data_IF_252532838003
#
_entry.id   IF_252532838003
#
_cell.length_a   1.000
_cell.length_b   1.000
_cell.length_c   1.000
_cell.angle_alpha   90.00
_cell.angle_beta   90.00
_cell.angle_gamma   90.00
#
_symmetry.space_group_name_H-M   'P 1'
#
loop_
_entity.id
_entity.type
_entity.pdbx_description
1 polymer ?
#
# COMPACT_ATOMS: atom_id res chain seq x y z
N UNK A 1 -14.34 -8.26 2.03
CA UNK A 1 -13.95 -6.55 2.32
C UNK A 1 -12.68 -6.87 1.91
N UNK A 2 -11.87 -6.77 0.13
CA UNK A 2 -10.80 -6.79 -0.03
C UNK A 2 -10.11 -6.08 0.33
N UNK A 3 -9.00 -6.93 1.67
CA UNK A 3 -7.59 -6.45 1.71
C UNK A 3 -6.84 -5.87 1.13
N UNK A 4 -7.11 -4.40 0.95
CA UNK A 4 -6.26 -3.35 -0.29
C UNK A 4 -5.00 -3.96 0.20
N UNK A 5 -3.88 -4.54 -0.77
CA UNK A 5 -2.41 -4.94 -0.85
C UNK A 5 -1.98 -4.50 0.15
N UNK A 6 -1.97 -3.46 1.18
CA UNK A 6 -0.95 -2.09 1.34
C UNK A 6 -1.67 -2.32 3.17
N UNK A 7 -0.69 -2.57 4.08
CA UNK A 7 -1.44 -2.07 5.71
C UNK A 7 -0.21 -1.53 6.36
N UNK A 8 -0.06 -0.70 7.62
CA UNK A 8 0.39 0.07 8.24
C UNK A 8 1.19 -0.99 9.34
N UNK A 9 2.32 -0.87 9.76
CA UNK A 9 2.84 -1.89 10.58
C UNK A 9 3.55 -0.48 11.68
N UNK A 10 3.52 -0.38 13.19
CA UNK A 10 4.01 0.17 14.00
C UNK A 10 5.58 -0.39 14.06
N UNK A 11 6.68 -0.14 14.46
CA UNK A 11 7.58 -0.34 14.80
C UNK A 11 8.33 -0.12 16.01
N UNK A 12 8.48 -0.86 16.47
CA UNK A 12 9.56 -0.71 18.19
C UNK A 12 9.58 0.70 18.56
N UNK A 13 10.10 1.25 17.91
CA UNK A 13 10.67 2.50 17.85
C UNK A 13 9.73 3.67 17.80
N UNK A 14 8.49 3.36 17.86
CA UNK A 14 7.24 4.39 17.63
C UNK A 14 7.01 4.85 16.23
N UNK A 15 7.82 4.98 15.17
CA UNK A 15 7.52 5.10 14.01
C UNK A 15 6.22 3.87 13.08
N UNK A 16 5.94 4.66 11.92
CA UNK A 16 5.33 3.72 11.52
C UNK A 16 6.02 3.23 10.10
N UNK A 17 5.34 2.20 9.25
CA UNK A 17 6.23 1.67 7.97
C UNK A 17 4.46 1.00 7.40
N UNK A 18 4.31 1.75 5.93
CA UNK A 18 4.13 1.23 4.81
C UNK A 18 4.30 -0.50 4.08
N UNK A 19 3.76 -1.31 4.89
CA UNK A 19 4.03 -2.51 4.26
C UNK A 19 3.41 -3.81 3.32
N UNK A 20 3.55 -4.04 2.23
CA UNK A 20 2.85 -4.97 1.22
C UNK A 20 2.29 -6.51 2.34
N UNK A 21 0.81 -6.16 2.28
CA UNK A 21 -0.05 -6.95 2.95
C UNK A 21 0.32 -8.32 3.02
N UNK A 22 0.36 -8.74 1.59
CA UNK A 22 0.96 -10.03 1.04
C UNK A 22 2.52 -10.18 1.28
N UNK A 23 3.54 -9.57 1.07
CA UNK A 23 4.97 -9.59 0.94
C UNK A 23 5.65 -9.49 2.62
N UNK A 24 4.43 -8.78 3.60
CA UNK A 24 5.20 -8.50 4.25
C UNK A 24 6.84 -6.87 4.62
N UNK A 25 6.32 -6.99 3.34
CA UNK A 25 8.04 -5.86 2.91
C UNK A 25 7.73 -4.47 2.63
N UNK A 26 8.48 -4.01 3.20
CA UNK A 26 8.31 -2.15 3.27
C UNK A 26 8.05 -2.25 1.59
N UNK A 27 7.31 -0.90 1.64
CA UNK A 27 6.72 -0.43 0.12
C UNK A 27 7.87 0.23 -0.35
N UNK A 28 8.56 1.11 -1.60
CA UNK A 28 8.63 1.94 -2.07
C UNK A 28 7.53 3.04 -2.58
N UNK A 29 7.11 4.42 -2.25
CA UNK A 29 6.53 5.55 -2.76
C UNK A 29 7.25 6.55 -3.32
N UNK A 30 7.00 6.57 -4.32
CA UNK A 30 7.74 8.12 -4.94
C UNK A 30 9.00 8.31 -4.69
N UNK A 31 9.53 6.62 -4.95
CA UNK A 31 11.06 6.75 -4.87
C UNK A 31 12.03 6.68 -3.42
N UNK A 32 11.18 6.73 -2.72
CA UNK A 32 11.19 6.50 -1.06
C UNK A 32 10.63 5.02 -0.07
N UNK A 33 11.77 4.86 0.41
CA UNK A 33 11.16 3.26 1.26
C UNK A 33 10.04 4.02 2.66
N UNK A 34 8.95 3.20 2.53
CA UNK A 34 8.37 4.08 3.36
C UNK A 34 8.06 3.44 4.89
N UNK A 35 9.46 3.78 5.23
CA UNK A 35 9.64 3.36 6.79
C UNK A 35 10.23 4.78 7.65
N UNK A 36 10.09 4.50 8.86
CA UNK A 36 10.29 5.53 9.88
C UNK A 36 9.49 6.61 9.34
N UNK A 37 8.10 5.98 9.63
CA UNK A 37 6.99 7.78 9.35
C UNK A 37 6.30 8.05 10.52
N UNK A 38 5.73 9.12 10.75
CA UNK A 38 4.46 9.26 11.64
C UNK A 38 3.70 8.84 10.96
N UNK A 39 2.13 8.57 11.86
CA UNK A 39 1.41 8.40 11.50
C UNK A 39 0.53 8.59 10.72
N UNK A 40 0.55 9.84 10.75
CA UNK A 40 -0.18 10.78 9.68
C UNK A 40 0.12 11.04 8.19
N UNK A 41 1.12 10.62 8.18
CA UNK A 41 2.50 10.19 6.72
C UNK A 41 1.78 9.19 6.41
N UNK A 42 2.28 7.79 7.00
CA UNK A 42 1.40 6.63 6.78
C UNK A 42 0.33 6.15 5.98
N UNK A 43 -0.67 6.76 7.07
CA UNK A 43 -2.24 6.48 6.51
C UNK A 43 -2.42 7.55 5.44
N UNK A 44 -1.73 8.40 4.81
CA UNK A 44 -1.67 9.54 3.65
C UNK A 44 -1.16 8.49 2.35
N UNK A 45 -0.14 7.66 2.86
CA UNK A 45 0.67 6.97 2.12
C UNK A 45 -0.31 5.48 1.67
N UNK A 46 -0.80 5.25 3.13
CA UNK A 46 -1.42 4.20 2.63
C UNK A 46 -2.95 4.55 1.98
N UNK A 47 -3.72 5.70 2.20
CA UNK A 47 -4.63 6.00 1.12
C UNK A 47 -4.28 5.96 -0.54
N UNK A 48 -3.41 7.07 -0.37
CA UNK A 48 -2.76 7.05 -1.86
C UNK A 48 -2.27 5.56 -2.82
N UNK A 49 -2.12 4.89 -1.88
CA UNK A 49 -1.55 3.45 -2.72
C UNK A 49 -2.67 2.37 -3.02
N UNK A 50 -3.65 2.81 -1.44
CA UNK A 50 -5.36 1.79 -2.25
C UNK A 50 -5.63 2.34 -2.93
N UNK A 51 -5.61 4.05 -3.29
CA UNK A 51 -6.58 4.27 -4.56
C UNK A 51 -5.58 4.23 -5.39
N UNK A 52 -4.58 4.19 -6.11
CA UNK A 52 -3.62 3.47 -6.97
C UNK A 52 -4.03 2.10 -7.36
N UNK A 53 -4.42 1.36 -6.24
CA UNK A 53 -4.28 -0.05 -6.61
C UNK A 53 -6.14 -0.04 -6.74
N UNK A 54 -7.06 0.66 -6.41
CA UNK A 54 -8.72 0.24 -7.14
C UNK A 54 -8.56 0.95 -8.88
N UNK A 55 -7.64 1.80 -8.81
CA UNK A 55 -7.35 2.31 -10.22
C UNK A 55 -6.70 1.66 -11.05
N UNK A 56 -5.81 0.74 -10.80
CA UNK A 56 -5.40 -0.62 -11.58
C UNK A 56 -5.84 -1.54 -11.32
N UNK A 57 -7.46 -1.63 -10.79
CA UNK A 57 -8.25 -2.08 -11.34
C UNK A 57 -9.48 -2.12 -12.09
N UNK A 58 -9.26 -1.45 -12.98
CA UNK A 58 -10.34 -1.78 -13.83
C UNK A 58 -10.36 -2.94 -14.66
N UNK A 59 -11.44 -3.86 -13.96
CA UNK A 59 -12.07 -4.88 -14.74
C UNK A 59 -11.12 -5.21 -15.69
N UNK A 60 -10.61 -6.64 -14.89
CA UNK A 60 -10.52 -8.18 -15.73
C UNK A 60 -12.10 -8.52 -16.18
N UNK A 61 -12.12 -7.39 -17.47
CA UNK A 61 -13.87 -7.80 -18.13
C UNK A 61 -13.46 -6.89 -19.30
N UNK A 62 -12.45 -6.95 -20.24
CA UNK A 62 -12.27 -6.50 -21.40
C UNK A 62 -10.67 -7.28 -22.03
N UNK A 63 -11.43 -8.37 -22.72
CA UNK A 63 -10.44 -8.75 -24.32
C UNK A 63 -9.63 -10.19 -23.70
N UNK A 64 -10.18 -11.21 -23.24
CA UNK A 64 -9.78 -12.68 -24.09
C UNK A 64 -10.07 -13.37 -23.42
N UNK A 65 -11.52 -13.94 -24.50
CA UNK A 65 -11.85 -14.92 -24.75
C UNK A 65 -11.49 -15.27 -26.40
N UNK A 66 -10.45 -16.79 -26.60
CA UNK A 66 -10.38 -17.21 -27.62
C UNK A 66 -12.08 -18.26 -28.24
#
# INVERSE_FOLDING_TARGET
>A
MIENGYKLQRRGDGTWSVIDAFKGNPVTFEGRLQIALNEDEAQRVLDCLNRQNLERHPEDGSGRLP
#
